data_IF_310083926743
#
_entry.id   IF_310083926743
#
_cell.length_a   1.000
_cell.length_b   1.000
_cell.length_c   1.000
_cell.angle_alpha   90.00
_cell.angle_beta   90.00
_cell.angle_gamma   90.00
#
_symmetry.space_group_name_H-M   'P 1'
#
loop_
_entity.id
_entity.type
_entity.pdbx_description
1 polymer ?
#
# COMPACT_ATOMS: atom_id res chain seq x y z
N UNK A 1 -7.92 18.73 8.42
CA UNK A 1 -6.93 19.48 8.32
C UNK A 1 -6.55 18.73 6.53
N UNK A 2 -6.07 20.18 6.24
CA UNK A 2 -5.45 19.66 4.29
C UNK A 2 -4.29 19.66 4.64
N UNK A 3 -3.70 18.43 3.79
CA UNK A 3 -2.00 18.33 3.52
C UNK A 3 -1.34 19.00 2.78
N UNK A 4 -0.30 18.75 2.63
CA UNK A 4 0.94 19.50 1.76
C UNK A 4 0.70 18.65 0.50
N UNK A 5 0.48 19.38 -0.78
CA UNK A 5 0.42 18.93 -1.92
C UNK A 5 1.30 19.46 -3.26
N UNK A 6 1.34 18.78 -4.16
CA UNK A 6 2.66 19.01 -5.14
C UNK A 6 1.64 19.15 -6.60
N UNK A 7 0.80 19.25 -6.93
CA UNK A 7 -0.06 19.77 -7.97
C UNK A 7 0.33 21.10 -8.47
N UNK A 8 0.60 20.96 -9.30
CA UNK A 8 1.50 22.53 -10.35
C UNK A 8 0.21 24.09 -9.77
N UNK A 9 0.20 25.29 -9.66
CA UNK A 9 2.03 25.71 -10.37
C UNK A 9 3.02 25.43 -9.39
N UNK A 10 2.77 25.39 -7.71
CA UNK A 10 3.76 25.93 -7.27
C UNK A 10 5.32 25.39 -6.73
N UNK A 11 5.57 24.24 -7.47
CA UNK A 11 6.89 23.35 -7.62
C UNK A 11 7.47 23.51 -9.02
N UNK A 12 8.29 24.16 -9.02
CA UNK A 12 9.33 24.20 -10.33
C UNK A 12 10.09 23.44 -10.60
N UNK A 13 10.27 22.78 -9.43
CA UNK A 13 11.25 21.82 -8.87
C UNK A 13 10.76 20.45 -8.95
N UNK A 14 9.71 20.04 -8.93
CA UNK A 14 9.12 18.61 -8.64
C UNK A 14 9.07 17.90 -10.49
N UNK A 15 9.75 16.57 -9.75
CA UNK A 15 10.08 16.03 -11.17
C UNK A 15 8.82 15.34 -12.11
N UNK A 16 8.90 16.28 -13.22
CA UNK A 16 7.68 16.04 -14.21
C UNK A 16 7.18 14.36 -14.10
N UNK A 17 8.53 13.42 -14.02
CA UNK A 17 7.75 12.20 -13.93
C UNK A 17 6.84 11.80 -13.15
N UNK A 18 7.31 12.27 -11.71
CA UNK A 18 6.11 12.17 -10.84
C UNK A 18 4.21 12.13 -11.51
N UNK A 19 4.37 12.96 -12.26
CA UNK A 19 3.15 13.23 -12.78
C UNK A 19 2.56 12.58 -14.11
N UNK A 20 3.67 11.57 -14.61
CA UNK A 20 3.22 10.99 -15.95
C UNK A 20 3.30 9.65 -15.66
N UNK A 21 1.88 9.07 -16.09
CA UNK A 21 1.43 7.82 -16.16
C UNK A 21 2.74 6.75 -16.16
N UNK A 22 3.37 7.20 -17.58
CA UNK A 22 4.22 6.09 -18.60
C UNK A 22 5.70 6.18 -18.26
N UNK A 23 6.11 7.11 -17.33
CA UNK A 23 7.84 7.48 -16.47
C UNK A 23 7.48 7.31 -15.05
N UNK A 24 7.21 6.00 -14.49
CA UNK A 24 6.84 5.96 -12.70
C UNK A 24 8.29 5.77 -12.61
N UNK A 25 8.93 4.91 -12.73
CA UNK A 25 10.49 3.98 -12.68
C UNK A 25 11.31 5.54 -12.08
N UNK A 26 10.93 6.56 -12.53
CA UNK A 26 11.93 7.53 -12.68
C UNK A 26 11.27 8.88 -11.70
N UNK A 27 10.00 8.26 -10.97
CA UNK A 27 10.04 9.08 -10.22
C UNK A 27 10.79 8.97 -8.78
N UNK A 28 11.47 10.11 -8.07
CA UNK A 28 12.44 10.11 -7.00
C UNK A 28 11.85 10.66 -5.89
N UNK A 29 10.63 11.06 -6.12
CA UNK A 29 9.88 11.70 -4.49
C UNK A 29 8.70 11.74 -4.43
N UNK A 30 8.06 11.52 -3.18
CA UNK A 30 6.98 11.34 -2.91
C UNK A 30 5.82 12.57 -3.59
N UNK A 31 4.71 11.89 -4.26
CA UNK A 31 4.10 13.27 -4.44
C UNK A 31 2.82 12.94 -4.05
N UNK A 32 1.78 13.84 -3.59
CA UNK A 32 0.52 14.19 -3.23
C UNK A 32 -0.19 15.20 -3.88
N UNK A 33 -1.26 14.35 -4.62
CA UNK A 33 -2.70 15.58 -5.16
C UNK A 33 -3.16 16.16 -3.87
N UNK A 34 -3.54 17.28 -4.50
CA UNK A 34 -4.91 18.28 -3.31
C UNK A 34 -6.26 17.88 -3.75
N UNK A 35 -6.38 16.60 -4.75
CA UNK A 35 -7.26 15.17 -4.84
C UNK A 35 -7.71 14.81 -3.84
N UNK A 36 -7.06 14.53 -2.79
CA UNK A 36 -7.44 13.81 -1.59
C UNK A 36 -7.82 14.87 -0.38
N UNK A 37 -7.63 15.91 -0.54
CA UNK A 37 -8.21 17.09 0.32
C UNK A 37 -9.35 17.56 0.01
N UNK A 38 -9.56 17.43 -1.67
CA UNK A 38 -10.95 17.75 -2.08
C UNK A 38 -11.70 16.26 -2.86
N UNK A 39 -12.03 15.47 -1.48
CA UNK A 39 -12.29 13.79 -2.26
C UNK A 39 -13.83 14.21 -2.97
N UNK A 40 -13.82 14.31 -4.31
CA UNK A 40 -15.27 14.21 -5.20
C UNK A 40 -15.99 12.65 -5.39
N UNK A 41 -15.90 11.97 -4.60
CA UNK A 41 -16.41 10.51 -4.75
C UNK A 41 -16.31 9.45 -6.43
N UNK A 42 -14.74 9.22 -6.53
CA UNK A 42 -14.71 8.68 -7.44
C UNK A 42 -15.40 7.14 -7.40
N UNK A 43 -15.39 6.84 -9.01
CA UNK A 43 -15.54 6.01 -9.03
C UNK A 43 -14.90 4.55 -9.18
N UNK A 44 -13.56 4.59 -8.61
CA UNK A 44 -12.62 3.44 -8.92
C UNK A 44 -11.48 4.29 -8.29
N UNK A 45 -10.89 3.31 -7.09
CA UNK A 45 -9.48 3.56 -6.23
C UNK A 45 -8.98 2.39 -6.58
N UNK A 46 -7.67 2.60 -7.31
CA UNK A 46 -6.61 1.70 -7.59
C UNK A 46 -4.97 1.69 -7.28
N UNK A 47 -4.38 1.07 -6.21
CA UNK A 47 -3.37 0.40 -5.63
C UNK A 47 -2.62 -0.49 -6.41
N UNK A 48 -1.44 0.19 -6.67
CA UNK A 48 -0.34 -0.22 -7.50
C UNK A 48 0.76 -0.10 -6.97
N UNK A 49 1.55 -1.80 -7.20
CA UNK A 49 2.72 -2.03 -6.72
C UNK A 49 3.83 -2.39 -7.91
N UNK A 50 4.59 -1.43 -8.46
CA UNK A 50 5.91 -1.13 -9.32
C UNK A 50 7.42 -1.51 -9.07
N UNK A 51 7.72 -2.33 -10.01
CA UNK A 51 9.06 -2.55 -10.00
C UNK A 51 9.75 -2.59 -11.43
N UNK A 52 10.24 -1.61 -11.08
CA UNK A 52 11.33 -1.10 -12.82
C UNK A 52 10.38 -0.22 -13.82
N UNK A 53 9.18 0.22 -12.94
CA UNK A 53 8.07 1.12 -13.53
C UNK A 53 7.07 0.16 -14.24
N UNK A 54 7.16 -1.70 -14.23
CA UNK A 54 6.14 -2.29 -14.63
C UNK A 54 5.42 -2.65 -12.97
N UNK A 55 3.90 -2.59 -13.75
CA UNK A 55 2.93 -3.49 -11.98
C UNK A 55 2.99 -4.64 -12.08
N UNK A 56 3.03 -5.45 -10.81
CA UNK A 56 3.60 -6.29 -10.18
C UNK A 56 2.61 -6.89 -9.44
N UNK A 57 1.71 -6.22 -8.59
CA UNK A 57 0.50 -6.58 -8.19
C UNK A 57 -0.21 -5.29 -8.14
N UNK A 58 -1.88 -5.67 -8.01
CA UNK A 58 -2.57 -4.65 -7.90
C UNK A 58 -4.11 -4.52 -6.90
N UNK A 59 -4.69 -3.75 -6.67
CA UNK A 59 -5.89 -3.69 -6.23
C UNK A 59 -6.33 -2.81 -6.43
N UNK A 60 -8.16 -2.98 -7.11
CA UNK A 60 -9.40 -1.70 -7.40
C UNK A 60 -10.39 -2.07 -6.46
N UNK A 61 -10.41 -0.50 -6.59
CA UNK A 61 -11.51 -0.42 -5.04
C UNK A 61 -12.54 0.64 -5.86
N UNK A 62 -13.84 -0.10 -5.40
CA UNK A 62 -15.00 0.82 -5.77
C UNK A 62 -14.92 2.22 -4.70
N UNK A 63 -14.70 3.39 -5.45
CA UNK A 63 -14.64 4.11 -4.91
C UNK A 63 -16.06 5.09 -4.47
N UNK A 64 -17.21 4.63 -5.00
CA UNK A 64 -18.46 5.10 -4.85
C UNK A 64 -18.88 5.38 -3.16
N UNK A 65 -19.07 6.39 -2.98
CA UNK A 65 -19.63 7.00 -1.59
C UNK A 65 -19.04 6.61 -0.99
N UNK A 66 -17.11 7.24 -1.04
CA UNK A 66 -15.98 6.84 -0.03
C UNK A 66 -15.61 8.50 0.26
N UNK A 67 -14.70 8.24 1.33
CA UNK A 67 -13.87 9.20 1.34
C UNK A 67 -12.79 8.96 1.11
N UNK A 68 -11.34 10.01 1.61
CA UNK A 68 -9.76 9.60 1.38
C UNK A 68 -9.63 8.50 1.91
N UNK A 69 -10.73 7.86 3.79
CA UNK A 69 -9.80 7.19 4.18
C UNK A 69 -10.80 5.60 3.75
N UNK A 70 -11.89 5.87 3.36
CA UNK A 70 -13.02 5.01 3.58
C UNK A 70 -13.10 3.92 2.31
N UNK A 71 -12.48 4.35 1.08
CA UNK A 71 -12.38 3.46 0.32
C UNK A 71 -11.59 2.08 0.25
N UNK A 72 -10.22 2.09 1.28
CA UNK A 72 -9.76 0.52 1.27
C UNK A 72 -10.21 -0.18 2.55
N UNK A 73 -11.22 -0.97 2.02
CA UNK A 73 -11.59 -1.94 2.76
C UNK A 73 -12.14 -3.02 1.81
N UNK A 74 -11.88 -4.40 2.37
CA UNK A 74 -12.42 -5.66 1.77
C UNK A 74 -13.69 -5.71 0.90
N UNK A 75 -14.64 -5.10 1.52
CA UNK A 75 -15.97 -5.12 1.10
C UNK A 75 -15.96 -4.21 -0.44
N UNK A 76 -15.04 -3.61 -0.45
CA UNK A 76 -15.47 -2.43 -2.22
C UNK A 76 -14.12 -3.29 -2.95
N UNK A 77 -13.37 -4.29 -2.74
CA UNK A 77 -12.31 -4.43 -3.51
C UNK A 77 -12.82 -5.26 -4.56
N UNK A 78 -12.94 -4.45 -5.92
CA UNK A 78 -13.75 -4.97 -7.26
C UNK A 78 -13.45 -6.19 -7.56
N UNK A 79 -11.54 -5.24 -7.73
CA UNK A 79 -10.52 -6.44 -8.58
C UNK A 79 -9.47 -6.38 -8.07
N UNK A 80 -8.53 -7.68 -8.00
CA UNK A 80 -7.12 -7.36 -7.63
C UNK A 80 -6.57 -8.51 -8.40
N UNK A 81 -5.32 -8.43 -8.09
CA UNK A 81 -4.20 -9.75 -8.05
C UNK A 81 -4.41 -10.70 -7.43
N UNK A 82 -4.86 -10.65 -6.21
CA UNK A 82 -5.21 -11.64 -5.19
C UNK A 82 -6.78 -12.06 -5.10
N UNK A 83 -6.86 -13.13 -6.39
CA UNK A 83 -8.23 -13.69 -6.76
C UNK A 83 -9.26 -13.82 -5.47
N UNK A 84 -8.48 -14.16 -4.33
CA UNK A 84 -9.59 -14.61 -3.06
C UNK A 84 -9.93 -13.21 -2.14
N UNK A 85 -8.76 -12.29 -2.29
CA UNK A 85 -8.73 -11.25 -1.22
C UNK A 85 -10.14 -10.61 -0.87
N UNK A 86 -11.08 -10.81 -1.75
CA UNK A 86 -12.25 -10.03 -1.60
C UNK A 86 -13.24 -10.95 -0.56
N UNK A 87 -13.00 -12.31 -0.57
CA UNK A 87 -14.08 -13.05 0.13
C UNK A 87 -12.57 -13.63 1.50
N UNK A 88 -11.79 -13.33 1.59
CA UNK A 88 -10.89 -13.94 2.42
C UNK A 88 -11.00 -13.62 3.85
N UNK A 89 -11.64 -14.27 4.87
CA UNK A 89 -12.58 -13.88 6.49
C UNK A 89 -11.31 -14.10 7.17
N UNK A 90 -10.16 -13.87 7.05
CA UNK A 90 -9.00 -14.63 7.90
C UNK A 90 -8.21 -12.79 8.35
N UNK A 91 -8.90 -11.93 6.98
CA UNK A 91 -8.85 -9.93 7.01
C UNK A 91 -9.47 -9.43 8.37
N UNK A 92 -9.95 -9.70 8.92
CA UNK A 92 -11.42 -8.96 9.65
C UNK A 92 -10.73 -7.84 10.40
N UNK A 93 -9.42 -7.99 10.82
CA UNK A 93 -8.82 -6.68 11.85
C UNK A 93 -7.92 -6.09 10.96
N UNK A 94 -7.42 -6.35 9.98
CA UNK A 94 -5.63 -5.78 9.64
C UNK A 94 -5.80 -6.06 8.11
N UNK A 95 -7.11 -5.43 7.40
CA UNK A 95 -7.29 -4.37 6.29
C UNK A 95 -7.55 -2.82 6.64
N UNK A 96 -6.37 -2.52 7.16
CA UNK A 96 -6.40 -0.80 7.41
C UNK A 96 -5.70 0.10 6.60
N UNK A 97 -6.52 1.11 6.82
CA UNK A 97 -5.65 2.39 5.20
C UNK A 97 -4.30 3.02 6.37
N UNK A 98 -5.23 3.79 7.78
CA UNK A 98 -4.20 4.09 8.58
C UNK A 98 -3.55 3.34 9.34
N UNK A 99 -3.36 1.69 9.16
CA UNK A 99 -2.36 1.07 9.73
C UNK A 99 -2.48 0.07 10.95
N UNK A 100 -1.64 -0.21 11.52
CA UNK A 100 -1.85 -0.77 12.84
C UNK A 100 -0.62 -0.21 13.96
N UNK A 101 -0.94 0.83 14.33
CA UNK A 101 0.38 1.35 15.23
C UNK A 101 -0.10 1.07 16.66
N UNK A 102 -0.58 0.58 16.67
CA UNK A 102 -0.98 0.34 18.50
C UNK A 102 0.12 -0.12 19.19
N UNK A 103 0.74 0.23 20.41
CA UNK A 103 2.11 0.16 21.23
C UNK A 103 3.00 0.06 20.04
N UNK A 104 3.86 -1.00 19.86
CA UNK A 104 5.43 -0.64 19.33
C UNK A 104 5.46 -1.04 17.43
N UNK A 105 3.83 -1.63 16.97
CA UNK A 105 3.89 -1.80 15.91
C UNK A 105 3.82 -0.41 15.29
N UNK A 106 4.46 -0.60 14.13
CA UNK A 106 4.56 0.68 12.53
C UNK A 106 4.23 0.23 11.63
N UNK A 107 2.84 -0.14 11.24
CA UNK A 107 2.48 -0.86 9.67
C UNK A 107 1.59 0.67 9.74
N UNK A 108 1.92 1.26 7.91
CA UNK A 108 1.32 2.32 7.76
C UNK A 108 -0.24 2.05 7.08
N UNK A 109 -0.14 1.09 6.43
CA UNK A 109 -1.51 0.78 5.56
C UNK A 109 -0.77 -1.11 5.16
N UNK A 110 -1.81 -1.84 5.26
CA UNK A 110 -1.53 -3.45 5.55
C UNK A 110 -2.93 -4.43 5.56
N UNK A 111 -3.09 -5.21 5.01
CA UNK A 111 -3.40 -6.39 4.13
C UNK A 111 -3.13 -7.33 5.03
N UNK A 112 -3.02 -7.84 6.51
CA UNK A 112 -2.66 -9.07 7.21
C UNK A 112 -4.11 -9.82 7.32
N UNK A 113 -2.93 -11.25 7.88
CA UNK A 113 -4.18 -12.13 8.55
C UNK A 113 -3.08 -12.92 10.02
N UNK A 114 -3.95 -12.72 11.28
CA UNK A 114 -3.67 -13.19 12.54
C UNK A 114 -2.90 -11.85 13.15
N UNK A 115 -2.67 -12.01 14.27
CA UNK A 115 -2.29 -11.11 15.46
C UNK A 115 -1.10 -11.59 16.04
N UNK A 116 -0.37 -12.13 15.57
CA UNK A 116 1.07 -12.36 15.96
C UNK A 116 2.09 -12.59 14.91
N UNK A 117 3.40 -11.80 15.45
CA UNK A 117 4.54 -12.30 14.68
C UNK A 117 4.90 -13.69 13.76
N UNK A 118 5.07 -14.77 14.71
CA UNK A 118 4.65 -15.96 14.28
C UNK A 118 3.98 -16.76 13.50
N UNK A 119 2.77 -16.02 12.87
CA UNK A 119 1.82 -16.66 12.00
C UNK A 119 1.18 -15.71 11.15
N UNK A 120 1.64 -14.48 11.02
CA UNK A 120 0.95 -13.64 10.41
C UNK A 120 1.69 -13.63 9.03
N UNK A 121 0.88 -13.60 8.21
CA UNK A 121 0.42 -13.94 6.33
C UNK A 121 -0.14 -12.50 6.04
N UNK A 122 0.29 -11.85 5.00
CA UNK A 122 -0.35 -10.55 4.32
C UNK A 122 -0.04 -10.77 2.66
N UNK A 123 -1.59 -10.24 2.53
CA UNK A 123 -1.26 -9.53 0.61
C UNK A 123 0.09 -8.79 0.74
N UNK A 124 -0.33 -7.85 1.60
CA UNK A 124 0.06 -6.04 1.37
C UNK A 124 0.49 -5.55 2.70
N UNK A 125 1.83 -5.07 2.61
CA UNK A 125 2.50 -4.33 4.17
C UNK A 125 3.05 -2.32 3.55
N UNK A 126 2.93 -1.61 4.07
CA UNK A 126 3.74 -0.62 4.33
C UNK A 126 4.26 -0.49 5.73
N UNK A 127 5.61 -0.35 5.47
CA UNK A 127 6.52 0.33 6.64
C UNK A 127 6.88 1.40 6.41
N UNK A 128 7.19 2.81 7.42
CA UNK A 128 7.35 3.83 7.06
C UNK A 128 8.83 4.42 8.44
N UNK A 129 9.47 3.25 8.65
CA UNK A 129 10.36 3.35 10.05
C UNK A 129 10.95 2.23 10.45
N UNK A 130 12.12 2.16 10.62
CA UNK A 130 13.35 1.43 11.25
C UNK A 130 12.82 -0.08 12.19
N UNK A 131 11.70 0.39 12.81
CA UNK A 131 11.27 -0.47 14.02
C UNK A 131 10.19 -0.78 13.75
N UNK A 132 9.56 -2.26 14.28
CA UNK A 132 8.46 -2.96 14.00
C UNK A 132 8.72 -4.09 15.25
N UNK A 133 7.65 -4.36 16.27
CA UNK A 133 7.96 -5.03 16.79
C UNK A 133 8.16 -6.77 16.52
N UNK A 134 7.62 -6.80 15.26
CA UNK A 134 7.63 -8.00 15.05
C UNK A 134 9.25 -8.14 14.03
N UNK A 135 9.86 -7.72 13.86
CA UNK A 135 10.87 -7.06 12.60
C UNK A 135 11.94 -8.90 12.89
N UNK A 136 12.30 -8.83 14.01
CA UNK A 136 12.45 -10.05 14.03
C UNK A 136 12.52 -11.49 13.69
N UNK A 137 11.14 -11.40 14.17
CA UNK A 137 10.52 -12.78 13.41
C UNK A 137 10.13 -12.66 12.07
N UNK A 138 10.06 -11.92 11.26
CA UNK A 138 9.98 -11.46 9.60
C UNK A 138 11.30 -11.64 9.20
N UNK A 139 12.67 -11.03 9.53
CA UNK A 139 13.81 -10.92 8.53
C UNK A 139 13.42 -10.06 7.74
N UNK A 140 13.04 -8.99 7.84
CA UNK A 140 12.65 -8.01 7.03
C UNK A 140 14.03 -7.47 6.66
N UNK A 141 14.11 -6.76 5.32
CA UNK A 141 15.32 -6.10 4.65
C UNK A 141 14.98 -4.33 5.36
N UNK A 142 16.12 -4.16 5.63
CA UNK A 142 15.43 -2.42 6.49
C UNK A 142 16.62 -1.85 6.17
N UNK A 143 17.13 -1.36 4.89
CA UNK A 143 18.01 -0.38 4.49
C UNK A 143 17.57 0.91 3.91
N UNK A 144 16.33 0.70 3.96
CA UNK A 144 15.44 2.20 3.12
C UNK A 144 14.24 2.00 3.67
N UNK A 145 13.64 3.11 3.57
CA UNK A 145 12.18 3.35 4.21
C UNK A 145 11.08 4.28 3.15
N UNK A 146 10.12 4.61 3.12
CA UNK A 146 9.18 3.67 3.31
C UNK A 146 9.46 1.76 2.62
N UNK A 147 9.32 1.41 2.87
CA UNK A 147 8.96 -0.37 2.21
C UNK A 147 7.75 -0.90 1.97
N UNK A 148 7.48 -0.98 0.59
CA UNK A 148 6.25 -1.23 0.30
C UNK A 148 6.39 -3.13 -0.20
N UNK A 149 5.68 -3.26 0.90
CA UNK A 149 5.96 -5.14 0.88
C UNK A 149 4.16 -5.94 0.43
N UNK A 150 4.75 -6.87 -0.87
CA UNK A 150 3.22 -7.62 -1.57
C UNK A 150 3.77 -9.06 -1.06
N UNK A 151 2.74 -9.66 -1.15
CA UNK A 151 2.60 -11.24 -1.72
C UNK A 151 2.68 -11.36 -3.15
N UNK A 152 4.18 -11.81 -3.76
CA UNK A 152 3.92 -12.11 -5.08
C UNK A 152 3.12 -13.52 -5.85
N UNK A 153 2.24 -14.16 -4.88
CA UNK A 153 1.83 -15.60 -5.30
C UNK A 153 0.44 -14.88 -5.38
N UNK A 154 -0.44 -15.65 -6.00
CA UNK A 154 -1.98 -15.67 -5.87
C UNK A 154 -2.68 -16.12 -4.48
N UNK A 155 -2.22 -15.81 -3.05
CA UNK A 155 -3.01 -16.06 -1.88
C UNK A 155 -1.44 -14.87 -0.96
N UNK A 156 -2.08 -15.10 0.16
CA UNK A 156 -1.23 -14.81 1.33
C UNK A 156 0.22 -15.00 1.39
N UNK A 157 1.17 -14.49 1.61
CA UNK A 157 2.72 -14.87 1.97
C UNK A 157 2.59 -14.76 3.09
N UNK A 158 3.61 -15.53 3.81
CA UNK A 158 4.07 -15.94 5.24
C UNK A 158 5.58 -14.83 5.38
N UNK A 159 5.38 -14.23 6.28
CA UNK A 159 6.21 -13.28 7.07
C UNK A 159 7.66 -14.05 7.67
N UNK A 160 7.40 -14.81 8.18
CA UNK A 160 8.01 -15.14 9.19
C UNK A 160 9.11 -16.64 8.09
N UNK A 161 8.97 -16.93 7.24
CA UNK A 161 9.28 -17.92 6.27
C UNK A 161 10.78 -17.33 5.68
N UNK A 162 11.55 -18.56 5.87
CA UNK A 162 12.63 -18.36 5.06
C UNK A 162 13.26 -19.54 3.98
N UNK A 163 13.38 -18.93 2.73
CA UNK A 163 13.31 -17.73 2.57
C UNK A 163 11.80 -17.03 2.44
N UNK A 164 11.68 -15.58 2.43
CA UNK A 164 10.60 -14.95 2.65
C UNK A 164 9.79 -15.17 1.24
N UNK A 165 8.31 -15.29 1.44
CA UNK A 165 7.82 -15.45 0.44
C UNK A 165 7.23 -14.27 -0.16
N UNK A 166 7.33 -13.00 0.64
CA UNK A 166 7.25 -12.05 -0.33
C UNK A 166 8.21 -10.89 -0.90
N UNK A 167 8.38 -10.17 -1.53
CA UNK A 167 8.70 -9.19 -2.35
C UNK A 167 8.56 -7.84 -1.79
N UNK A 168 9.52 -7.04 -2.32
CA UNK A 168 9.55 -5.42 -2.08
C UNK A 168 9.18 -4.71 -3.42
N UNK A 169 8.15 -3.99 -3.36
CA UNK A 169 8.23 -3.35 -4.87
C UNK A 169 9.07 -1.96 -4.46
N UNK A 170 9.46 -1.59 -5.68
CA UNK A 170 10.29 -0.13 -5.79
C UNK A 170 9.24 1.14 -5.47
N UNK A 171 8.22 0.86 -5.88
CA UNK A 171 7.24 2.05 -5.62
C UNK A 171 5.46 1.47 -5.73
N UNK A 172 4.74 2.44 -4.50
CA UNK A 172 3.45 2.15 -4.89
C UNK A 172 3.06 3.20 -5.01
N UNK A 173 1.97 3.22 -5.96
CA UNK A 173 0.72 4.11 -6.42
C UNK A 173 -0.53 4.34 -5.88
N UNK A 174 -1.40 5.26 -5.78
CA UNK A 174 -2.47 5.26 -5.66
C UNK A 174 -3.40 5.88 -6.46
N UNK A 175 -4.04 5.25 -7.42
CA UNK A 175 -4.95 6.13 -8.14
C UNK A 175 -6.29 6.31 -8.31
N UNK A 176 -7.02 7.64 -8.64
CA UNK A 176 -8.51 8.00 -8.31
C UNK A 176 -8.97 8.07 -9.77
N UNK A 177 -9.91 7.80 -9.84
CA UNK A 177 -10.87 7.42 -10.94
C UNK A 177 -12.45 7.75 -11.67
#
# INVERSE_FOLDING_TARGET
>A
MTGYQDDPPSTVDFPVECFRFDKWGSCTRHYRSSVLDNWLGYGQVKVAFLNNGHEVAFMIFSGVSTNRQSWFNQTRVATSWWTSLWNDTSLTNYFTFTGFTNGSNRRRMSILSANSCHINMMYFMVLDTDYDECSSNWSLPLSSYPVFLYSPMNAQAKLNSQPPEYREADTMVIWVM
#
